data_IF_834825107519
#
_entry.id   IF_834825107519
#
_cell.length_a   1.000
_cell.length_b   1.000
_cell.length_c   1.000
_cell.angle_alpha   90.00
_cell.angle_beta   90.00
_cell.angle_gamma   90.00
#
_symmetry.space_group_name_H-M   'P 1'
#
loop_
_entity.id
_entity.type
_entity.pdbx_description
1 polymer ?
#
# COMPACT_ATOMS: atom_id res chain seq x y z
N UNK A 1 -19.05 5.66 -10.44
CA UNK A 1 -18.64 4.88 -9.09
C UNK A 1 -17.54 3.76 -9.58
N UNK A 2 -16.02 4.58 -9.05
CA UNK A 2 -15.05 3.37 -9.34
C UNK A 2 -14.91 2.46 -8.48
N UNK A 3 -14.90 0.99 -8.62
CA UNK A 3 -14.81 0.22 -7.57
C UNK A 3 -13.49 0.28 -6.43
N UNK A 4 -14.13 0.37 -5.45
CA UNK A 4 -13.18 0.08 -4.11
C UNK A 4 -12.25 -0.98 -5.06
N UNK A 5 -10.81 -1.39 -4.56
CA UNK A 5 -10.11 -2.47 -5.22
C UNK A 5 -9.18 -2.87 -3.98
N UNK A 6 -9.58 -3.84 -3.47
CA UNK A 6 -8.38 -4.43 -2.45
C UNK A 6 -7.25 -4.44 -2.99
N UNK A 7 -6.16 -4.21 -2.14
CA UNK A 7 -4.68 -4.81 -2.51
C UNK A 7 -4.03 -5.20 -1.62
N UNK A 8 -3.17 -6.33 -1.80
CA UNK A 8 -2.38 -6.80 -0.92
C UNK A 8 -1.21 -6.17 -1.30
N UNK A 9 -0.11 -6.06 -0.38
CA UNK A 9 1.04 -5.60 -0.22
C UNK A 9 1.63 -6.16 1.01
N UNK A 10 3.01 -5.90 0.65
CA UNK A 10 4.37 -6.59 1.61
C UNK A 10 5.72 -5.76 1.16
N UNK A 11 6.69 -6.03 2.32
CA UNK A 11 7.60 -5.74 1.82
C UNK A 11 8.84 -6.71 1.99
N UNK A 12 9.46 -7.00 0.81
CA UNK A 12 10.74 -7.47 1.16
C UNK A 12 11.84 -7.29 1.85
N UNK A 13 12.34 -7.88 3.08
CA UNK A 13 12.16 -9.62 3.30
C UNK A 13 11.02 -8.76 4.64
N UNK A 14 9.75 -10.04 4.18
CA UNK A 14 8.67 -10.51 5.08
C UNK A 14 8.64 -10.81 5.86
N UNK A 15 8.66 -11.10 7.31
CA UNK A 15 9.02 -12.55 8.23
C UNK A 15 8.02 -12.78 9.05
N UNK A 16 7.09 -12.21 9.30
CA UNK A 16 5.98 -12.07 10.30
C UNK A 16 4.71 -12.05 8.98
N UNK A 17 3.36 -12.46 9.90
CA UNK A 17 2.41 -12.20 8.69
C UNK A 17 1.56 -10.87 9.30
N UNK A 18 2.36 -10.64 10.10
CA UNK A 18 1.83 -8.91 10.34
C UNK A 18 2.55 -8.08 9.27
N UNK A 19 3.38 -8.48 8.54
CA UNK A 19 3.96 -7.95 7.85
C UNK A 19 3.47 -7.70 6.61
N UNK A 20 2.24 -8.30 5.99
CA UNK A 20 1.57 -8.59 4.97
C UNK A 20 0.16 -7.44 5.58
N UNK A 21 -0.34 -6.40 4.62
CA UNK A 21 -1.57 -5.76 4.42
C UNK A 21 -2.34 -5.71 3.19
N UNK A 22 -3.58 -6.33 3.76
CA UNK A 22 -4.85 -5.71 2.53
C UNK A 22 -5.39 -4.68 2.97
N UNK A 23 -5.37 -3.60 1.54
CA UNK A 23 -5.62 -2.45 1.98
C UNK A 23 -6.59 -1.91 0.72
N UNK A 24 -7.54 -0.72 1.07
CA UNK A 24 -8.44 -0.36 -0.23
C UNK A 24 -7.95 0.29 -0.71
N UNK A 25 -7.47 0.39 -2.13
CA UNK A 25 -7.18 1.61 -3.15
C UNK A 25 -8.05 2.23 -3.65
N UNK A 26 -7.96 3.58 -2.96
CA UNK A 26 -9.00 4.78 -3.50
C UNK A 26 -7.50 5.66 -4.65
N UNK A 27 -8.58 6.12 -5.48
CA UNK A 27 -8.28 6.45 -6.40
C UNK A 27 -8.70 8.46 -6.00
N UNK A 28 -8.09 9.09 -5.64
CA UNK A 28 -8.15 10.91 -5.70
C UNK A 28 -7.77 11.88 -6.33
N UNK A 29 -8.58 12.54 -6.88
CA UNK A 29 -8.50 13.77 -8.37
C UNK A 29 -7.48 14.57 -7.27
N UNK A 30 -8.09 14.92 -5.90
CA UNK A 30 -7.44 16.20 -5.38
C UNK A 30 -5.61 15.91 -5.19
N UNK A 31 -5.04 14.65 -5.46
CA UNK A 31 -4.10 14.08 -5.04
C UNK A 31 -3.23 14.10 -6.36
N UNK A 32 -3.65 14.46 -7.23
CA UNK A 32 -3.17 13.75 -8.95
C UNK A 32 -2.69 15.41 -9.02
N UNK A 33 -2.93 16.75 -8.94
CA UNK A 33 -2.25 17.80 -9.13
C UNK A 33 -0.82 17.86 -8.10
N UNK A 34 -0.76 17.09 -7.22
CA UNK A 34 -0.21 17.34 -6.19
C UNK A 34 1.09 16.05 -6.59
N UNK A 35 1.08 15.53 -6.73
CA UNK A 35 1.79 14.19 -7.08
C UNK A 35 2.20 14.53 -8.41
N UNK A 36 1.67 15.30 -9.90
CA UNK A 36 2.36 14.95 -10.60
C UNK A 36 2.96 13.79 -11.46
N UNK A 37 4.16 13.58 -12.33
CA UNK A 37 4.28 12.16 -12.68
C UNK A 37 4.62 11.72 -11.78
N UNK A 38 4.63 11.48 -10.76
CA UNK A 38 5.00 10.42 -9.58
C UNK A 38 3.81 8.91 -9.67
N UNK A 39 3.27 9.03 -11.51
CA UNK A 39 2.37 8.00 -11.93
C UNK A 39 2.37 6.35 -10.92
N UNK A 40 3.62 5.77 -10.70
CA UNK A 40 4.33 4.95 -10.49
C UNK A 40 4.60 4.91 -8.51
N UNK A 41 4.25 6.06 -7.74
CA UNK A 41 4.45 5.61 -6.65
C UNK A 41 3.27 5.10 -5.71
N UNK A 42 3.13 4.31 -4.85
CA UNK A 42 1.90 4.08 -3.77
C UNK A 42 2.20 5.27 -2.80
N UNK A 43 1.00 5.71 -2.14
CA UNK A 43 0.85 6.69 -1.15
C UNK A 43 -0.25 6.08 -0.03
N UNK A 44 0.67 6.48 1.07
CA UNK A 44 0.02 5.42 2.32
C UNK A 44 -0.11 7.29 3.29
N UNK A 45 -1.47 6.84 3.75
CA UNK A 45 -2.28 7.38 4.93
C UNK A 45 -0.51 7.76 5.68
N UNK A 46 -0.88 9.14 6.35
CA UNK A 46 -0.27 9.71 7.80
C UNK A 46 -1.03 9.22 8.75
N UNK A 47 -2.19 9.31 8.46
CA UNK A 47 -3.21 8.71 9.85
C UNK A 47 -2.86 7.34 10.48
N UNK A 48 -3.21 7.47 11.74
CA UNK A 48 -3.00 5.80 12.25
C UNK A 48 -1.93 6.35 13.57
N UNK A 49 -1.72 5.00 14.69
CA UNK A 49 -1.10 4.70 15.58
C UNK A 49 0.77 4.80 15.12
N UNK A 50 0.60 4.17 13.88
CA UNK A 50 1.84 3.87 13.32
C UNK A 50 1.78 3.98 11.84
N UNK A 51 2.69 4.03 11.28
CA UNK A 51 3.35 4.07 9.45
C UNK A 51 2.74 2.67 9.21
N UNK A 52 2.20 2.73 8.00
CA UNK A 52 2.09 1.14 7.38
C UNK A 52 3.56 0.45 6.89
N UNK A 53 4.37 1.12 6.64
CA UNK A 53 6.02 1.34 6.07
C UNK A 53 6.40 0.35 7.24
N UNK A 54 6.52 0.82 8.70
CA UNK A 54 6.96 0.87 9.98
C UNK A 54 6.21 -0.64 9.91
N UNK A 55 4.80 -0.51 9.99
CA UNK A 55 4.06 -2.00 10.02
C UNK A 55 4.76 -3.32 8.91
N UNK A 56 4.94 -2.73 7.83
CA UNK A 56 5.78 -3.77 6.54
C UNK A 56 7.21 -4.08 6.86
N UNK A 57 7.21 -5.00 7.92
CA UNK A 57 8.71 -5.38 8.10
C UNK A 57 9.75 -4.24 8.76
N UNK A 58 9.01 -3.30 9.17
CA UNK A 58 9.90 -1.94 9.93
C UNK A 58 10.64 -1.04 8.66
N UNK A 59 9.63 -0.52 7.92
CA UNK A 59 10.04 0.37 6.61
C UNK A 59 9.96 1.94 6.97
N UNK A 60 10.11 2.56 5.87
CA UNK A 60 10.31 3.76 5.99
C UNK A 60 9.65 4.28 4.52
N UNK A 61 9.89 5.79 4.09
CA UNK A 61 9.61 5.93 2.75
C UNK A 61 11.15 6.63 2.13
N UNK A 62 12.28 6.09 2.22
CA UNK A 62 13.53 6.72 1.82
C UNK A 62 13.84 6.07 0.86
N UNK A 63 13.13 4.88 -0.11
CA UNK A 63 13.40 4.02 -1.08
C UNK A 63 13.07 2.59 -1.20
N UNK A 64 12.05 2.62 -0.29
CA UNK A 64 11.53 1.24 0.22
C UNK A 64 10.36 0.55 -1.32
N UNK A 65 10.48 -0.41 -1.80
CA UNK A 65 9.36 -0.79 -2.96
C UNK A 65 8.90 -2.06 -2.16
N UNK A 66 7.56 -1.45 -2.63
CA UNK A 66 6.44 -2.49 -1.88
C UNK A 66 6.01 -3.57 -3.25
N UNK A 67 5.74 -5.14 -2.65
CA UNK A 67 4.81 -5.71 -3.57
C UNK A 67 3.51 -5.48 -3.89
N UNK A 68 3.01 -5.25 -4.54
CA UNK A 68 1.27 -4.86 -4.94
C UNK A 68 0.77 -5.96 -5.70
N UNK A 69 -0.33 -6.75 -5.31
CA UNK A 69 -0.91 -7.36 -5.91
C UNK A 69 -2.06 -6.90 -6.02
N UNK A 70 -2.79 -7.14 -7.23
CA UNK A 70 -4.55 -7.00 -8.02
C UNK A 70 -5.35 -8.08 -7.87
N UNK A 71 -4.90 -9.36 -7.48
CA UNK A 71 -5.30 -10.58 -7.84
C UNK A 71 -6.17 -10.75 -6.41
N UNK A 72 -7.15 -10.72 -7.15
CA UNK A 72 -8.63 -10.74 -6.04
C UNK A 72 -8.47 -12.07 -4.93
N UNK A 73 -7.62 -13.29 -5.89
CA UNK A 73 -7.53 -14.18 -5.26
C UNK A 73 -6.72 -14.27 -3.96
N UNK A 74 -5.62 -13.95 -4.14
CA UNK A 74 -4.78 -13.25 -3.13
C UNK A 74 -5.19 -13.02 -1.84
N UNK A 75 -5.94 -11.44 -2.39
CA UNK A 75 -6.72 -10.63 -0.46
C UNK A 75 -7.52 -11.52 -0.30
N UNK A 76 -8.66 -12.33 -0.80
CA UNK A 76 -9.83 -12.87 -0.48
C UNK A 76 -8.95 -14.22 0.76
N UNK A 77 -7.98 -14.59 0.97
CA UNK A 77 -7.47 -15.54 1.74
C UNK A 77 -6.63 -14.96 2.79
N UNK A 78 -6.68 -13.84 3.28
CA UNK A 78 -6.44 -12.82 3.77
C UNK A 78 -7.45 -12.32 4.86
#
# INVERSE_FOLDING_TARGET
>A
MTPFLERFLSRHPGLHFGDIHVLTATYSEAIQDFVGDSKYAILFPVSGPRSLADEMAGGDFDGDMYWVSRNPQVGHCF
#
